data_IF_613638134011
#
_entry.id   IF_613638134011
#
_cell.length_a   1.000
_cell.length_b   1.000
_cell.length_c   1.000
_cell.angle_alpha   90.00
_cell.angle_beta   90.00
_cell.angle_gamma   90.00
#
_symmetry.space_group_name_H-M   'P 1'
#
loop_
_entity.id
_entity.type
_entity.pdbx_description
1 polymer ?
#
# COMPACT_ATOMS: atom_id res chain seq x y z
N UNK A 1 23.32 -1.79 -1.74
CA UNK A 1 21.93 -0.82 -1.51
C UNK A 1 22.60 -1.36 0.63
N UNK A 2 22.30 -0.57 1.38
CA UNK A 2 22.47 -0.30 2.90
C UNK A 2 21.10 -1.15 3.53
N UNK A 3 21.55 -1.99 4.43
CA UNK A 3 21.01 -2.88 5.72
C UNK A 3 20.02 -0.83 5.99
N UNK A 4 20.12 -0.03 6.20
CA UNK A 4 19.70 1.17 6.32
C UNK A 4 18.51 1.63 5.57
N UNK A 5 18.99 1.61 4.38
CA UNK A 5 18.64 1.76 3.33
C UNK A 5 17.23 1.15 2.95
N UNK A 6 17.32 -0.40 2.85
CA UNK A 6 16.22 -1.54 2.89
C UNK A 6 14.79 -1.46 4.01
N UNK A 7 15.71 -0.75 5.01
CA UNK A 7 14.76 -0.60 6.44
C UNK A 7 13.96 0.61 6.20
N UNK A 8 14.21 2.05 5.33
CA UNK A 8 13.60 3.24 5.11
C UNK A 8 12.71 2.60 3.42
N UNK A 9 13.05 1.97 3.24
CA UNK A 9 11.98 1.60 2.04
C UNK A 9 11.07 0.68 2.43
N UNK A 10 11.37 0.04 3.18
CA UNK A 10 10.22 -1.11 3.80
C UNK A 10 9.47 0.15 4.50
N UNK A 11 9.53 1.00 5.27
CA UNK A 11 9.15 1.52 6.23
C UNK A 11 8.22 3.18 5.22
N UNK A 12 8.92 3.47 4.35
CA UNK A 12 8.04 4.21 3.10
C UNK A 12 6.60 3.11 2.06
N UNK A 13 6.89 1.87 2.49
CA UNK A 13 6.31 0.90 1.52
C UNK A 13 5.18 0.82 2.20
N UNK A 14 5.21 1.05 3.77
CA UNK A 14 4.39 0.42 4.34
C UNK A 14 3.45 1.90 5.15
N UNK A 15 4.35 2.37 4.78
CA UNK A 15 3.25 3.93 4.98
C UNK A 15 2.19 4.15 3.73
N UNK A 16 3.01 3.87 2.46
CA UNK A 16 2.05 4.09 1.13
C UNK A 16 0.78 3.03 1.12
N UNK A 17 1.10 1.80 1.66
CA UNK A 17 -0.08 0.81 1.79
C UNK A 17 -0.91 0.89 2.54
N UNK A 18 -0.79 1.76 3.85
CA UNK A 18 -1.42 2.10 4.83
C UNK A 18 -2.47 2.82 4.50
N UNK A 19 -1.73 3.87 3.60
CA UNK A 19 -2.75 4.76 2.92
C UNK A 19 -3.57 4.58 1.71
N UNK A 20 -3.31 3.64 1.19
CA UNK A 20 -4.01 2.86 -0.05
C UNK A 20 -5.15 2.27 0.64
N UNK A 21 -5.14 1.23 1.77
CA UNK A 21 -5.92 0.30 2.30
C UNK A 21 -7.38 1.37 2.82
N UNK A 22 -6.51 2.65 3.35
CA UNK A 22 -7.54 3.92 4.02
C UNK A 22 -8.80 4.14 3.13
N UNK A 23 -7.92 4.88 1.76
CA UNK A 23 -8.72 5.14 0.46
C UNK A 23 -9.64 3.97 0.09
N UNK A 24 -9.22 2.75 0.20
CA UNK A 24 -10.00 1.65 -0.20
C UNK A 24 -11.31 1.62 0.86
N UNK A 25 -11.02 1.60 2.07
CA UNK A 25 -12.44 1.58 3.07
C UNK A 25 -13.20 2.87 2.82
N UNK A 26 -12.55 3.78 2.32
CA UNK A 26 -13.26 5.30 2.07
C UNK A 26 -13.97 4.82 1.00
N UNK A 27 -13.79 4.46 -0.08
CA UNK A 27 -14.09 4.01 -1.23
C UNK A 27 -15.38 3.52 -1.12
N UNK A 28 -15.30 2.32 -0.34
CA UNK A 28 -16.28 1.19 0.18
C UNK A 28 -17.49 2.01 0.96
N UNK A 29 -16.58 2.55 1.97
CA UNK A 29 -17.87 3.32 2.80
C UNK A 29 -18.90 4.24 1.43
N UNK A 30 -18.13 5.02 0.96
CA UNK A 30 -19.04 5.87 -0.45
C UNK A 30 -19.85 5.32 -1.25
N UNK A 31 -19.21 4.26 -1.43
CA UNK A 31 -19.90 3.41 -2.72
C UNK A 31 -21.48 2.36 -1.65
N UNK A 32 -21.63 2.05 -0.64
CA UNK A 32 -22.40 1.59 0.07
C UNK A 32 -23.00 2.85 0.25
N UNK A 33 -22.64 4.17 0.69
CA UNK A 33 -23.99 5.34 1.03
C UNK A 33 -24.34 5.81 -0.31
N UNK A 34 -24.00 5.30 -1.51
CA UNK A 34 -24.84 5.75 -2.80
C UNK A 34 -23.84 6.58 -3.24
N UNK A 35 -22.12 7.65 -2.97
CA UNK A 35 -21.91 8.47 -3.14
C UNK A 35 -20.83 7.68 -3.97
N UNK A 36 -20.83 8.86 -4.94
CA UNK A 36 -19.77 8.60 -6.50
C UNK A 36 -18.07 8.57 -5.91
N UNK A 37 -17.80 7.06 -6.41
CA UNK A 37 -16.13 7.03 -6.05
C UNK A 37 -16.11 6.09 -6.44
N UNK A 38 -14.80 6.05 -7.49
CA UNK A 38 -13.95 5.14 -7.99
C UNK A 38 -13.23 4.28 -7.23
N UNK A 39 -14.05 2.89 -7.05
CA UNK A 39 -13.55 1.79 -5.76
C UNK A 39 -12.65 0.48 -6.94
N UNK A 40 -13.23 0.88 -7.80
CA UNK A 40 -11.86 -0.03 -9.11
C UNK A 40 -10.47 0.62 -8.89
N UNK A 41 -10.03 2.12 -9.29
CA UNK A 41 -8.89 3.00 -9.08
C UNK A 41 -8.47 2.45 -7.97
N UNK A 42 -9.78 2.58 -6.62
CA UNK A 42 -9.22 2.48 -5.08
C UNK A 42 -8.22 1.18 -4.86
N UNK A 43 -8.95 -0.19 -5.16
CA UNK A 43 -8.75 -1.36 -5.29
C UNK A 43 -7.31 -1.45 -6.41
N UNK A 44 -7.21 -0.86 -7.09
CA UNK A 44 -5.88 -0.75 -7.89
C UNK A 44 -4.45 -0.41 -7.17
N UNK A 45 -4.73 0.54 -6.82
CA UNK A 45 -3.60 1.56 -6.02
C UNK A 45 -3.27 0.36 -4.71
N UNK A 46 -4.46 0.14 -4.17
CA UNK A 46 -4.13 -0.91 -3.24
C UNK A 46 -3.33 -1.94 -3.01
N UNK A 47 -3.37 -2.52 -4.42
CA UNK A 47 -3.05 -3.63 -4.79
C UNK A 47 -1.67 -3.36 -5.38
N UNK A 48 -1.57 -2.50 -5.68
CA UNK A 48 0.06 -1.89 -6.30
C UNK A 48 1.17 -1.60 -4.92
N UNK A 49 0.34 -1.06 -4.29
CA UNK A 49 1.06 -0.78 -2.85
C UNK A 49 1.34 -1.92 -1.87
N UNK A 50 0.32 -3.05 -2.08
CA UNK A 50 0.59 -4.21 -1.58
C UNK A 50 2.09 -4.82 -1.96
N UNK A 51 2.16 -4.95 -3.20
CA UNK A 51 2.76 -5.41 -4.18
C UNK A 51 4.56 -5.11 -3.78
N UNK A 52 4.12 -3.57 -3.76
CA UNK A 52 5.40 -2.88 -3.33
C UNK A 52 5.99 -3.29 -1.87
N UNK A 53 5.02 -3.33 -0.89
CA UNK A 53 5.23 -3.66 0.21
C UNK A 53 6.11 -4.76 0.78
N UNK A 54 5.25 -6.09 -0.10
CA UNK A 54 5.92 -7.36 -0.47
C UNK A 54 7.19 -7.64 -0.76
N UNK A 55 7.60 -6.75 -2.01
CA UNK A 55 9.02 -6.55 -2.50
C UNK A 55 9.82 -6.21 -1.64
N UNK A 56 9.48 -4.92 -0.72
CA UNK A 56 10.30 -4.18 0.22
C UNK A 56 10.56 -5.29 1.37
N UNK A 57 9.61 -5.70 2.10
CA UNK A 57 9.86 -7.11 3.22
C UNK A 57 10.91 -8.23 2.61
N UNK A 58 10.63 -8.90 1.81
CA UNK A 58 11.41 -9.84 1.04
C UNK A 58 12.77 -9.34 0.78
N UNK A 59 12.89 -7.89 0.37
CA UNK A 59 14.43 -7.47 0.15
C UNK A 59 15.00 -7.15 1.31
N UNK A 60 14.54 -6.70 2.29
CA UNK A 60 14.86 -6.20 3.51
C UNK A 60 15.05 -7.58 4.56
N UNK A 61 14.21 -9.07 3.79
CA UNK A 61 15.21 -9.93 4.63
C UNK A 61 15.80 -10.61 4.35
N UNK A 62 16.17 -10.52 3.05
CA UNK A 62 16.80 -10.98 2.08
C UNK A 62 18.41 -10.32 2.18
N UNK A 63 18.34 -9.32 2.23
CA UNK A 63 19.54 -8.58 2.48
C UNK A 63 20.14 -8.73 4.37
N UNK A 64 20.01 -9.58 4.69
CA UNK A 64 20.96 -10.17 6.20
C UNK A 64 22.56 -10.33 5.89
#
# INVERSE_FOLDING_TARGET
MSRASLLEDLKSATADYASARQKLADAQFCQRHGMAHDIAAATMIEHTAYQRWLRAGTAFTRGR
#
